data_IF_680203915247
#
_entry.id   IF_680203915247
#
_cell.length_a   1.000
_cell.length_b   1.000
_cell.length_c   1.000
_cell.angle_alpha   90.00
_cell.angle_beta   90.00
_cell.angle_gamma   90.00
#
_symmetry.space_group_name_H-M   'P 1'
#
loop_
_entity.id
_entity.type
_entity.pdbx_description
1 polymer ?
#
# COMPACT_ATOMS: atom_id res chain seq x y z
N UNK A 1 -17.23 -14.00 -50.86
CA UNK A 1 -16.44 -13.49 -49.91
C UNK A 1 -17.23 -13.79 -48.80
N UNK A 2 -18.56 -13.96 -48.52
CA UNK A 2 -19.23 -14.07 -47.44
C UNK A 2 -19.65 -15.91 -46.97
N UNK A 3 -19.36 -16.52 -47.98
CA UNK A 3 -19.65 -18.10 -48.03
C UNK A 3 -18.45 -18.67 -47.79
N UNK A 4 -17.25 -18.15 -47.65
CA UNK A 4 -15.99 -18.48 -47.62
C UNK A 4 -15.85 -18.25 -46.20
N UNK A 5 -16.33 -17.06 -45.58
CA UNK A 5 -16.00 -17.06 -44.17
C UNK A 5 -17.47 -17.72 -43.05
N UNK A 6 -18.27 -18.21 -43.76
CA UNK A 6 -19.65 -19.16 -42.96
C UNK A 6 -18.76 -20.35 -43.04
N UNK A 7 -18.16 -20.94 -44.22
CA UNK A 7 -17.44 -21.93 -44.06
C UNK A 7 -16.35 -21.83 -42.87
N UNK A 8 -15.52 -21.11 -42.93
CA UNK A 8 -14.67 -21.35 -41.36
C UNK A 8 -15.03 -20.84 -40.66
N UNK A 9 -16.25 -19.90 -40.40
CA UNK A 9 -16.68 -20.40 -39.10
C UNK A 9 -17.17 -21.41 -38.33
N UNK A 10 -18.04 -22.02 -39.51
CA UNK A 10 -19.01 -23.43 -39.20
C UNK A 10 -17.71 -24.81 -38.93
N UNK A 11 -16.75 -24.56 -39.46
CA UNK A 11 -15.45 -25.34 -39.10
C UNK A 11 -15.03 -25.36 -37.87
N UNK A 12 -14.60 -23.66 -37.49
CA UNK A 12 -14.00 -23.35 -36.29
C UNK A 12 -15.07 -23.86 -35.18
N UNK A 13 -16.36 -23.87 -35.26
CA UNK A 13 -17.19 -24.12 -34.52
C UNK A 13 -17.33 -26.09 -34.47
N UNK A 14 -17.40 -26.62 -35.47
CA UNK A 14 -17.13 -28.28 -35.39
C UNK A 14 -16.40 -28.93 -34.55
N UNK A 15 -15.28 -27.95 -35.00
CA UNK A 15 -13.61 -28.60 -33.88
C UNK A 15 -13.88 -28.57 -32.71
N UNK A 16 -14.80 -27.93 -31.98
CA UNK A 16 -14.94 -27.68 -30.62
C UNK A 16 -14.11 -26.09 -30.19
N UNK A 17 -13.71 -25.24 -31.54
CA UNK A 17 -12.89 -24.40 -31.02
C UNK A 17 -13.18 -22.75 -30.99
N UNK A 18 -14.80 -22.68 -30.72
CA UNK A 18 -15.55 -21.90 -30.75
C UNK A 18 -15.06 -20.63 -30.13
N UNK A 19 -15.22 -21.04 -28.41
CA UNK A 19 -14.65 -20.10 -27.51
C UNK A 19 -13.37 -19.11 -27.73
N UNK A 20 -12.01 -20.50 -28.11
CA UNK A 20 -11.10 -19.55 -28.49
C UNK A 20 -10.76 -19.16 -29.60
N UNK A 21 -11.52 -18.93 -30.56
CA UNK A 21 -11.68 -18.29 -31.50
C UNK A 21 -12.38 -16.60 -31.33
N UNK A 22 -13.65 -16.64 -30.60
CA UNK A 22 -14.29 -15.50 -29.79
C UNK A 22 -13.33 -14.72 -28.82
N UNK A 23 -12.76 -15.23 -27.50
CA UNK A 23 -11.33 -14.92 -26.97
C UNK A 23 -10.50 -14.13 -28.35
N UNK A 24 -9.64 -14.82 -29.00
CA UNK A 24 -8.69 -14.33 -29.82
C UNK A 24 -9.13 -13.02 -30.72
N UNK A 25 -10.41 -13.41 -31.03
CA UNK A 25 -10.77 -12.25 -31.96
C UNK A 25 -11.33 -10.78 -30.74
N UNK A 26 -11.96 -10.88 -29.83
CA UNK A 26 -12.06 -10.02 -28.51
C UNK A 26 -10.81 -9.35 -28.42
N UNK A 27 -9.44 -9.82 -27.92
CA UNK A 27 -8.51 -9.22 -28.17
C UNK A 27 -8.24 -8.77 -29.05
N UNK A 28 -7.81 -9.04 -29.87
CA UNK A 28 -7.37 -8.51 -31.24
C UNK A 28 -8.28 -6.94 -31.11
N UNK A 29 -9.84 -7.18 -31.58
CA UNK A 29 -10.12 -5.49 -31.36
C UNK A 29 -9.65 -5.20 -30.56
N UNK A 30 -9.46 -5.27 -29.26
CA UNK A 30 -8.75 -4.40 -27.80
C UNK A 30 -7.66 -3.49 -28.74
N UNK A 31 -6.76 -4.60 -29.22
CA UNK A 31 -5.32 -4.43 -29.61
C UNK A 31 -5.36 -3.34 -30.59
N UNK A 32 -6.46 -3.14 -31.44
CA UNK A 32 -6.55 -2.61 -32.71
C UNK A 32 -7.61 -1.19 -31.97
N UNK A 33 -8.39 -1.25 -31.41
CA UNK A 33 -9.06 -0.41 -30.51
C UNK A 33 -8.12 0.74 -29.56
N UNK A 34 -7.41 0.13 -28.62
CA UNK A 34 -6.71 0.33 -27.65
C UNK A 34 -4.99 0.49 -27.96
N UNK A 35 -4.52 1.56 -28.58
CA UNK A 35 -3.22 1.07 -28.73
C UNK A 35 -2.58 1.23 -27.47
N UNK A 36 -2.46 1.75 -26.48
CA UNK A 36 -1.78 2.37 -25.36
C UNK A 36 -2.90 2.77 -23.70
N UNK A 37 -2.81 1.49 -22.67
CA UNK A 37 -3.19 2.06 -21.80
C UNK A 37 -2.65 2.55 -20.36
N UNK A 38 -3.16 3.80 -20.31
CA UNK A 38 -2.45 4.63 -19.08
C UNK A 38 -3.23 4.45 -17.64
N UNK A 39 -2.27 3.94 -16.83
CA UNK A 39 -3.00 4.11 -15.33
C UNK A 39 -2.30 4.79 -14.67
N UNK A 40 -2.78 5.69 -13.76
CA UNK A 40 -2.90 6.87 -13.39
C UNK A 40 -2.55 6.62 -11.98
N UNK A 41 -2.57 5.42 -12.10
CA UNK A 41 -1.86 4.99 -9.78
C UNK A 41 -3.31 4.74 -9.10
N UNK A 42 -2.96 4.24 -7.99
CA UNK A 42 -3.63 4.20 -6.73
C UNK A 42 -4.00 2.88 -7.18
N UNK A 43 -3.82 1.56 -8.10
CA UNK A 43 -4.06 0.43 -8.21
C UNK A 43 -4.41 -0.46 -6.60
N UNK A 44 -3.58 -0.46 -5.61
CA UNK A 44 -3.49 -0.70 -4.35
C UNK A 44 -4.12 0.17 -3.35
N UNK A 45 -5.04 0.91 -3.30
CA UNK A 45 -5.84 1.63 -2.52
C UNK A 45 -6.92 0.88 -1.64
N UNK A 46 -7.69 1.15 -1.55
CA UNK A 46 -8.78 0.77 -1.09
C UNK A 46 -9.59 -0.76 -0.98
N UNK A 47 -9.82 -0.70 -2.67
CA UNK A 47 -10.67 -1.91 -3.34
C UNK A 47 -10.06 -3.05 -3.35
N UNK A 48 -10.98 -4.41 -3.37
CA UNK A 48 -10.44 -5.56 -3.45
C UNK A 48 -9.71 -5.89 -4.72
N UNK A 49 -8.94 -7.00 -4.65
CA UNK A 49 -8.48 -7.68 -6.11
C UNK A 49 -7.13 -6.79 -6.81
N UNK A 50 -6.51 -5.93 -6.08
CA UNK A 50 -5.57 -5.13 -6.41
C UNK A 50 -4.60 -6.36 -7.31
N UNK A 51 -4.45 -7.27 -6.91
CA UNK A 51 -3.86 -8.74 -7.17
C UNK A 51 -4.30 -9.11 -8.66
N UNK A 52 -5.74 -9.13 -8.93
CA UNK A 52 -6.21 -9.77 -10.08
C UNK A 52 -6.17 -8.88 -11.39
N UNK A 53 -6.03 -7.31 -11.02
CA UNK A 53 -5.87 -6.10 -11.49
C UNK A 53 -4.62 -6.51 -12.16
N UNK A 54 -3.54 -6.66 -11.28
CA UNK A 54 -1.76 -6.53 -11.94
C UNK A 54 -1.33 -7.43 -12.67
N UNK A 55 -2.38 -8.97 -12.39
CA UNK A 55 -2.42 -10.10 -12.94
C UNK A 55 -2.74 -9.37 -14.74
N UNK A 56 -3.90 -8.79 -14.71
CA UNK A 56 -3.90 -8.46 -16.19
C UNK A 56 -3.55 -7.44 -16.82
N UNK A 57 -3.06 -6.57 -15.65
CA UNK A 57 -2.08 -5.19 -16.63
C UNK A 57 -0.74 -6.15 -17.14
N UNK A 58 -0.34 -6.94 -16.15
CA UNK A 58 1.02 -7.81 -17.03
C UNK A 58 0.37 -8.71 -18.37
N UNK A 59 -0.43 -8.71 -18.57
CA UNK A 59 -1.04 -9.69 -19.61
C UNK A 59 -1.32 -8.61 -20.92
N UNK A 60 -1.58 -7.46 -20.33
CA UNK A 60 -1.78 -6.31 -21.16
C UNK A 60 -1.00 -6.06 -22.72
N UNK A 61 -1.28 -6.13 -23.66
CA UNK A 61 -0.29 -5.81 -25.07
C UNK A 61 0.65 -4.41 -24.38
N UNK A 62 0.39 -3.50 -24.20
CA UNK A 62 0.81 -2.06 -24.21
C UNK A 62 0.07 -1.11 -22.76
N UNK A 63 0.92 -1.11 -21.71
CA UNK A 63 0.62 -0.52 -20.78
C UNK A 63 2.03 0.31 -19.72
N UNK A 64 1.38 1.61 -19.17
CA UNK A 64 2.00 2.27 -18.27
C UNK A 64 1.06 2.86 -17.69
N UNK A 65 2.03 2.95 -16.17
CA UNK A 65 1.37 3.18 -14.90
C UNK A 65 2.46 4.13 -14.37
N UNK A 66 1.49 5.27 -13.99
CA UNK A 66 2.14 6.88 -12.76
C UNK A 66 1.74 6.26 -11.71
N UNK A 67 2.33 6.01 -10.42
CA UNK A 67 2.04 5.79 -9.31
C UNK A 67 1.59 6.33 -8.53
N UNK A 68 0.69 5.86 -7.65
CA UNK A 68 -0.11 6.27 -6.79
C UNK A 68 0.45 6.58 -5.39
N UNK A 69 0.20 6.72 -4.48
CA UNK A 69 0.63 6.92 -3.09
C UNK A 69 0.25 5.45 -2.65
N UNK A 70 -0.48 5.09 -2.57
CA UNK A 70 -0.50 3.27 -2.37
C UNK A 70 0.29 2.67 -3.07
N UNK A 71 0.53 2.44 -4.30
CA UNK A 71 1.21 2.07 -5.44
C UNK A 71 2.72 1.80 -4.52
N UNK A 72 3.29 3.11 -4.22
CA UNK A 72 4.49 3.23 -3.18
C UNK A 72 4.80 2.91 -2.07
N UNK A 73 3.47 2.89 -1.39
CA UNK A 73 3.11 2.43 -0.03
C UNK A 73 3.13 0.39 -0.06
N UNK A 74 2.86 -0.17 -1.30
CA UNK A 74 3.41 -1.45 -1.29
C UNK A 74 4.49 -1.78 -1.80
N UNK A 75 5.14 -1.18 -2.36
CA UNK A 75 6.71 -1.36 -3.24
C UNK A 75 7.38 -1.35 -1.66
N UNK A 76 7.21 -0.24 -0.64
CA UNK A 76 7.87 0.18 0.33
C UNK A 76 7.90 -1.35 1.30
N UNK A 77 6.61 -1.68 0.80
CA UNK A 77 6.37 -3.03 2.19
C UNK A 77 7.03 -3.86 1.52
N UNK A 78 7.15 -4.59 -0.07
CA UNK A 78 7.78 -5.30 -0.09
C UNK A 78 9.09 -5.42 -0.31
N UNK A 79 9.50 -4.51 -0.50
CA UNK A 79 10.68 -4.34 0.09
C UNK A 79 11.13 -4.18 1.80
N UNK A 80 10.48 -4.79 2.13
CA UNK A 80 10.50 -5.19 3.68
C UNK A 80 10.64 -4.20 4.48
N UNK A 81 10.14 -2.75 4.10
CA UNK A 81 9.98 -1.89 5.05
C UNK A 81 9.04 -1.70 5.76
N UNK A 82 8.96 -2.29 7.53
CA UNK A 82 8.50 -2.37 8.43
C UNK A 82 7.05 -1.22 8.74
N UNK A 83 7.56 0.05 8.60
CA UNK A 83 6.03 1.12 8.33
C UNK A 83 5.49 1.06 7.21
N UNK A 84 5.82 0.89 5.95
CA UNK A 84 5.08 0.51 5.01
C UNK A 84 4.88 -1.05 5.14
N UNK A 85 4.92 -2.32 5.67
CA UNK A 85 4.07 -2.96 6.07
C UNK A 85 3.33 -3.15 7.34
N UNK A 86 3.04 -2.24 7.95
CA UNK A 86 1.93 -1.73 9.21
C UNK A 86 1.22 -1.21 8.24
N UNK A 87 1.56 -0.43 7.54
CA UNK A 87 0.63 0.48 7.11
C UNK A 87 -0.45 -0.15 6.04
N UNK A 88 0.17 -0.32 5.29
CA UNK A 88 -0.32 -1.60 4.21
C UNK A 88 -1.26 -2.44 4.86
N UNK A 89 -1.17 -3.44 5.82
CA UNK A 89 -1.95 -3.98 6.62
C UNK A 89 -2.88 -3.43 7.11
N UNK A 90 -2.82 -2.30 8.23
CA UNK A 90 -3.79 -1.17 8.66
C UNK A 90 -5.06 -0.71 7.70
N UNK A 91 -4.56 -0.82 6.42
CA UNK A 91 -5.13 0.04 5.48
C UNK A 91 -6.25 -1.41 5.35
N UNK A 92 -5.90 -2.74 4.73
CA UNK A 92 -6.25 -3.61 4.41
C UNK A 92 -7.08 -4.19 5.46
N UNK A 93 -7.13 -4.24 7.01
CA UNK A 93 -7.80 -4.61 7.69
C UNK A 93 -9.01 -3.55 8.12
N UNK A 94 -9.09 -2.20 8.03
CA UNK A 94 -9.68 -0.92 7.99
C UNK A 94 -11.17 -0.79 7.04
N UNK A 95 -10.66 -1.70 5.75
CA UNK A 95 -11.45 -1.59 4.63
C UNK A 95 -11.55 -2.78 4.61
N UNK A 96 -11.95 -3.89 5.11
CA UNK A 96 -12.42 -5.13 5.26
C UNK A 96 -11.58 -6.02 4.11
N UNK A 97 -10.47 -5.74 3.66
CA UNK A 97 -9.74 -6.11 2.48
C UNK A 97 -8.47 -7.48 2.96
N UNK A 98 -8.46 -7.79 3.83
CA UNK A 98 -7.30 -8.73 4.62
C UNK A 98 -6.96 -9.96 3.50
N UNK A 99 -7.98 -10.23 2.71
CA UNK A 99 -7.94 -11.14 2.02
C UNK A 99 -7.33 -10.88 0.75
N UNK A 100 -7.12 -9.83 0.25
CA UNK A 100 -6.01 -9.64 -0.20
C UNK A 100 -4.69 -9.84 -0.12
N UNK A 101 -3.96 -10.09 1.18
CA UNK A 101 -2.99 -10.33 1.87
C UNK A 101 -2.79 -11.46 1.67
N UNK A 102 -3.58 -12.32 2.20
CA UNK A 102 -3.93 -14.06 2.86
C UNK A 102 -4.01 -14.53 1.51
N UNK A 103 -5.19 -14.41 0.63
CA UNK A 103 -5.64 -15.23 -0.56
C UNK A 103 -5.00 -14.43 -1.71
N UNK A 104 -4.80 -13.68 -1.80
CA UNK A 104 -3.80 -12.90 -3.19
C UNK A 104 -2.79 -13.09 -2.89
N UNK A 105 -2.14 -12.91 -2.08
CA UNK A 105 -0.58 -12.92 -1.95
C UNK A 105 0.15 -14.42 -1.65
N UNK A 106 -0.55 -14.90 -0.86
CA UNK A 106 -0.31 -15.96 0.82
C UNK A 106 0.22 -15.18 1.54
N UNK A 107 -0.02 -14.22 2.07
CA UNK A 107 0.68 -13.61 3.13
C UNK A 107 -0.13 -13.91 4.77
N UNK A 108 0.78 -14.62 5.47
CA UNK A 108 -0.02 -15.47 6.75
C UNK A 108 -0.03 -14.45 7.89
N UNK A 109 -1.18 -13.84 8.29
CA UNK A 109 -1.33 -12.71 9.48
C UNK A 109 -2.18 -13.70 10.82
N UNK A 110 -1.87 -15.19 10.18
CA UNK A 110 -2.38 -15.95 11.40
C UNK A 110 -1.73 -15.28 13.05
N UNK A 111 -0.40 -15.29 13.07
CA UNK A 111 0.28 -14.84 14.61
C UNK A 111 -0.45 -13.13 14.61
N UNK A 112 -0.81 -12.49 13.48
CA UNK A 112 -1.14 -11.07 13.92
C UNK A 112 -2.87 -11.29 14.51
N UNK A 113 -3.20 -12.06 13.93
CA UNK A 113 -4.87 -12.46 14.42
C UNK A 113 -4.63 -12.53 16.14
N UNK A 114 -3.80 -14.27 15.72
CA UNK A 114 -4.01 -14.58 16.99
C UNK A 114 -3.56 -13.84 18.65
N UNK A 115 -2.76 -12.64 18.09
CA UNK A 115 -2.16 -11.36 19.06
C UNK A 115 -3.02 -10.72 19.25
N UNK A 116 -4.20 -10.00 18.49
CA UNK A 116 -5.05 -9.30 18.44
C UNK A 116 -6.10 -10.40 19.30
N UNK A 117 -6.27 -11.16 19.01
CA UNK A 117 -7.34 -11.73 19.79
C UNK A 117 -7.39 -11.74 21.19
N UNK A 118 -5.82 -12.38 21.77
CA UNK A 118 -5.44 -12.61 22.95
C UNK A 118 -5.24 -10.96 23.45
N UNK A 119 -4.90 -9.93 22.93
CA UNK A 119 -4.31 -9.03 23.49
C UNK A 119 -5.55 -8.03 23.92
N UNK A 120 -6.35 -8.24 23.08
CA UNK A 120 -7.82 -6.96 22.68
C UNK A 120 -9.23 -8.21 23.08
N UNK A 121 -9.08 -9.35 24.10
CA UNK A 121 -10.03 -10.21 24.29
C UNK A 121 -11.89 -9.74 24.49
N UNK A 122 -10.88 -9.03 25.56
CA UNK A 122 -12.89 -8.08 26.32
C UNK A 122 -12.81 -6.38 25.73
N UNK A 123 -12.19 -6.56 24.47
CA UNK A 123 -12.41 -4.88 24.12
C UNK A 123 -13.10 -5.00 23.04
N UNK A 124 -13.97 -4.09 22.79
CA UNK A 124 -14.99 -4.44 21.69
C UNK A 124 -14.34 -3.42 20.41
N UNK A 125 -13.17 -2.93 20.97
CA UNK A 125 -12.18 -1.80 19.44
C UNK A 125 -12.92 -0.66 18.43
N UNK A 126 -14.04 -0.14 19.65
CA UNK A 126 -15.41 0.95 18.87
C UNK A 126 -14.83 1.87 17.85
N UNK A 127 -13.27 2.16 18.16
CA UNK A 127 -12.63 3.52 17.14
C UNK A 127 -12.28 2.41 15.90
N UNK A 128 -12.05 1.19 15.70
CA UNK A 128 -11.18 0.61 14.64
C UNK A 128 -12.19 -0.06 13.88
N UNK A 129 -13.55 0.12 13.96
CA UNK A 129 -14.58 -0.82 13.15
C UNK A 129 -14.16 -0.39 11.71
N UNK A 130 -14.62 -1.17 10.80
CA UNK A 130 -14.51 -1.39 9.57
C UNK A 130 -15.28 0.04 8.30
N UNK A 131 -14.50 -0.06 7.48
CA UNK A 131 -15.60 0.48 6.44
C UNK A 131 -15.65 0.11 5.57
N UNK A 132 -16.88 -0.62 5.30
CA UNK A 132 -17.47 -0.97 4.20
C UNK A 132 -17.47 -2.32 4.01
N UNK A 133 -18.24 -2.97 4.58
CA UNK A 133 -18.19 -3.82 3.95
C UNK A 133 -19.73 -5.51 4.27
N UNK A 134 -21.10 -4.84 3.87
CA UNK A 134 -21.95 -5.57 4.83
C UNK A 134 -21.95 -6.97 5.11
N UNK A 135 -21.56 -7.96 4.09
CA UNK A 135 -21.17 -9.20 3.82
C UNK A 135 -20.42 -9.67 4.85
N UNK A 136 -19.84 -9.84 5.64
CA UNK A 136 -18.85 -9.89 6.80
C UNK A 136 -19.51 -10.59 7.53
N UNK A 137 -19.18 -11.68 8.28
CA UNK A 137 -19.95 -13.09 9.18
C UNK A 137 -19.48 -11.76 10.68
N UNK A 138 -20.15 -12.07 11.79
CA UNK A 138 -20.03 -11.40 12.79
C UNK A 138 -18.32 -11.36 13.50
N UNK A 139 -17.60 -13.09 13.52
CA UNK A 139 -17.11 -13.25 13.39
C UNK A 139 -15.32 -13.05 13.15
N UNK A 140 -15.39 -13.12 11.57
CA UNK A 140 -14.67 -12.81 10.83
C UNK A 140 -14.23 -10.98 11.36
N UNK A 141 -15.73 -10.20 11.28
CA UNK A 141 -15.81 -8.59 11.50
C UNK A 141 -14.77 -8.44 12.90
N UNK A 142 -15.29 -9.14 13.80
CA UNK A 142 -14.71 -8.97 15.36
C UNK A 142 -12.97 -9.21 15.03
N UNK A 143 -12.10 -10.50 14.57
CA UNK A 143 -11.05 -10.36 14.21
C UNK A 143 -10.37 -9.04 13.83
N UNK A 144 -10.89 -9.00 12.52
CA UNK A 144 -10.35 -7.63 11.39
C UNK A 144 -10.62 -6.71 12.41
N UNK A 145 -11.36 -6.27 12.98
CA UNK A 145 -11.36 -4.96 14.27
C UNK A 145 -10.15 -4.80 15.28
N UNK A 146 -10.06 -6.36 15.46
CA UNK A 146 -8.75 -6.56 16.43
C UNK A 146 -7.87 -6.74 16.11
N UNK A 147 -7.58 -6.90 14.67
CA UNK A 147 -6.25 -6.71 14.13
C UNK A 147 -5.93 -5.53 13.70
N UNK A 148 -6.81 -5.00 13.21
CA UNK A 148 -6.47 -3.29 12.93
C UNK A 148 -6.38 -2.28 13.89
N UNK A 149 -6.97 -2.70 15.10
CA UNK A 149 -5.75 -1.88 16.35
C UNK A 149 -5.72 -2.17 16.77
N UNK A 150 -4.58 -3.58 16.58
CA UNK A 150 -3.12 -4.15 17.09
C UNK A 150 -2.10 -3.44 16.00
N UNK A 151 -2.79 -3.89 15.17
CA UNK A 151 -1.40 -3.25 13.96
C UNK A 151 -1.44 -1.54 14.05
N UNK A 152 -2.35 -0.82 14.38
CA UNK A 152 -2.06 0.34 14.06
C UNK A 152 -1.66 0.63 15.93
N UNK A 153 -1.57 -0.09 16.63
CA UNK A 153 -0.71 0.24 17.84
C UNK A 153 0.68 0.08 16.99
N UNK A 154 1.38 -1.21 16.42
CA UNK A 154 2.16 -1.40 16.14
C UNK A 154 2.57 -0.36 15.01
N UNK A 155 2.22 0.56 14.90
CA UNK A 155 2.35 0.95 13.25
C UNK A 155 2.68 2.11 14.29
N UNK A 156 2.08 2.96 15.05
CA UNK A 156 2.77 4.12 15.75
C UNK A 156 4.37 3.82 16.74
N UNK A 157 4.35 3.08 16.94
CA UNK A 157 5.50 2.12 17.73
C UNK A 157 6.55 2.42 16.16
N UNK A 158 6.59 1.68 15.16
CA UNK A 158 7.38 1.58 14.19
C UNK A 158 7.87 2.61 13.56
N UNK A 159 6.42 3.65 13.28
CA UNK A 159 6.88 4.88 12.63
C UNK A 159 7.48 5.83 13.46
N UNK A 160 7.70 5.82 14.53
CA UNK A 160 8.38 6.67 15.64
C UNK A 160 9.57 5.97 15.61
N UNK A 161 9.98 5.10 15.63
CA UNK A 161 11.58 4.76 15.63
C UNK A 161 12.04 5.12 14.23
N UNK A 162 11.44 5.01 13.24
CA UNK A 162 11.97 5.55 12.02
C UNK A 162 11.95 7.07 12.04
N UNK A 163 11.37 7.95 12.52
CA UNK A 163 10.90 9.41 12.63
C UNK A 163 12.49 9.80 13.70
N UNK A 164 12.60 8.75 14.88
CA UNK A 164 13.77 9.08 15.94
C UNK A 164 15.15 9.00 14.73
N UNK A 165 15.09 7.78 14.23
CA UNK A 165 16.63 7.70 12.94
C UNK A 165 16.91 8.66 12.11
N UNK A 166 15.51 9.40 11.57
CA UNK A 166 15.81 10.41 10.79
C UNK A 166 15.58 11.72 10.81
N UNK A 167 15.83 12.53 11.65
CA UNK A 167 15.22 13.86 12.60
C UNK A 167 15.42 14.82 11.38
N UNK A 168 16.28 14.74 10.28
CA UNK A 168 16.09 15.61 9.25
C UNK A 168 14.49 15.78 8.23
N UNK A 169 13.49 14.76 8.59
CA UNK A 169 11.93 14.61 8.16
C UNK A 169 11.55 15.63 8.49
N UNK A 170 11.72 16.76 9.70
CA UNK A 170 10.93 16.86 10.77
C UNK A 170 9.21 16.44 10.91
N UNK A 171 9.33 15.36 11.04
CA UNK A 171 8.01 14.50 11.60
C UNK A 171 7.54 14.44 13.01
N UNK A 172 8.39 14.99 14.21
CA UNK A 172 8.42 14.35 15.22
C UNK A 172 7.23 15.16 15.79
N UNK A 173 6.22 15.87 14.92
CA UNK A 173 4.94 16.04 15.39
C UNK A 173 3.70 14.99 15.42
N UNK A 174 4.21 13.91 14.52
CA UNK A 174 3.67 12.46 14.62
C UNK A 174 4.01 11.56 15.28
N UNK A 175 4.73 11.51 16.24
CA UNK A 175 4.64 10.97 17.61
C UNK A 175 3.62 11.08 18.36
N UNK A 176 2.69 10.34 18.51
CA UNK A 176 1.62 11.02 19.69
C UNK A 176 1.63 10.53 20.87
N UNK A 177 2.20 9.09 21.33
CA UNK A 177 2.14 8.49 21.88
C UNK A 177 2.70 8.80 23.27
N UNK A 178 3.46 9.56 23.26
CA UNK A 178 4.31 10.12 24.48
C UNK A 178 3.54 11.14 24.72
N UNK A 179 2.12 12.07 24.59
CA UNK A 179 1.50 12.89 24.39
C UNK A 179 0.25 12.40 25.49
N UNK A 180 0.19 10.70 24.96
CA UNK A 180 -0.69 10.64 26.04
C UNK A 180 -0.99 10.49 27.81
N UNK A 181 -1.69 10.99 28.27
CA UNK A 181 -1.73 10.56 29.88
C UNK A 181 -2.51 9.70 30.34
N UNK A 182 -1.98 8.00 30.39
CA UNK A 182 -2.85 6.65 29.89
C UNK A 182 -3.71 6.81 31.83
N UNK A 183 -3.56 7.30 32.64
CA UNK A 183 -3.95 7.80 33.51
C UNK A 183 -5.30 8.20 33.46
N UNK A 184 -5.87 9.63 32.73
CA UNK A 184 -6.25 10.53 32.52
C UNK A 184 -7.49 9.44 31.31
N UNK A 185 -6.66 8.80 30.37
CA UNK A 185 -7.06 8.70 29.08
C UNK A 185 -7.10 9.81 28.29
N UNK A 186 -6.07 10.95 28.37
CA UNK A 186 -6.07 12.22 26.99
C UNK A 186 -4.90 12.30 26.56
N UNK A 187 -4.77 13.08 25.55
CA UNK A 187 -3.79 13.05 24.89
C UNK A 187 -3.77 14.98 24.84
N UNK A 188 -2.59 15.54 24.97
CA UNK A 188 -1.92 17.08 24.43
C UNK A 188 -1.64 16.94 23.55
N UNK A 189 -2.27 17.81 22.61
CA UNK A 189 -1.80 18.22 21.12
C UNK A 189 -2.01 19.87 21.17
N UNK A 190 -0.94 20.69 20.86
CA UNK A 190 -0.60 22.06 20.34
C UNK A 190 -1.01 23.00 21.76
N UNK A 191 -1.10 22.06 22.91
CA UNK A 191 -0.91 22.82 24.16
C UNK A 191 -2.80 22.79 24.31
N UNK A 192 -3.35 21.92 23.83
CA UNK A 192 -4.74 21.53 24.42
C UNK A 192 -4.49 19.83 24.88
N UNK A 193 -5.82 19.69 25.81
CA UNK A 193 -6.18 18.09 25.74
C UNK A 193 -7.46 17.91 25.40
N UNK A 194 -7.21 16.88 24.77
CA UNK A 194 -8.39 16.39 24.67
C UNK A 194 -8.51 14.69 25.43
N UNK A 195 -10.03 14.19 25.39
CA UNK A 195 -10.56 12.86 25.56
C UNK A 195 -10.26 11.70 24.42
N UNK A 196 -9.49 11.06 25.08
CA UNK A 196 -9.64 9.81 24.36
C UNK A 196 -10.26 8.86 24.16
N UNK A 197 -10.98 8.34 22.93
CA UNK A 197 -12.44 7.70 23.05
C UNK A 197 -11.92 5.90 23.21
N UNK A 198 -10.78 5.25 23.06
CA UNK A 198 -9.98 4.25 23.46
C UNK A 198 -8.59 4.56 24.10
N UNK A 199 -8.89 3.41 25.28
CA UNK A 199 -8.23 3.96 26.69
C UNK A 199 -7.28 2.35 26.42
N UNK A 200 -7.69 1.57 25.83
CA UNK A 200 -6.91 0.27 26.21
C UNK A 200 -5.85 -0.09 25.68
N UNK A 201 -4.81 0.26 25.82
CA UNK A 201 -3.23 0.36 25.25
C UNK A 201 -2.80 -1.02 26.36
N UNK A 202 -2.78 -2.53 26.41
CA UNK A 202 -1.86 -2.87 27.05
C UNK A 202 -0.75 -3.06 26.27
N UNK A 203 -0.24 -2.70 25.61
CA UNK A 203 1.05 -3.47 25.42
C UNK A 203 1.81 -1.75 24.65
N UNK A 204 1.68 -0.76 25.51
CA UNK A 204 2.38 0.51 25.94
C UNK A 204 2.89 0.65 26.94
N UNK A 205 3.74 0.60 27.13
CA UNK A 205 4.82 0.88 28.20
C UNK A 205 4.72 2.64 28.57
N UNK A 206 4.10 3.15 29.10
CA UNK A 206 4.08 4.48 29.30
C UNK A 206 5.47 5.41 29.40
N UNK A 207 6.83 4.44 30.12
CA UNK A 207 8.33 5.02 30.05
C UNK A 207 8.68 4.65 28.75
N UNK A 208 8.40 4.14 28.13
CA UNK A 208 8.76 3.64 26.86
C UNK A 208 7.36 3.94 25.29
N UNK A 209 7.05 4.34 25.09
CA UNK A 209 5.96 4.22 24.71
C UNK A 209 5.88 3.72 23.16
N UNK A 210 7.49 3.52 22.80
CA UNK A 210 7.08 3.63 21.18
C UNK A 210 8.25 2.14 21.29
N UNK A 211 8.10 1.31 22.10
CA UNK A 211 9.03 0.02 22.25
C UNK A 211 8.29 -1.01 22.04
N UNK A 212 8.60 -1.91 20.98
CA UNK A 212 7.94 -3.16 20.72
C UNK A 212 7.87 -3.92 21.53
N UNK A 213 6.63 -4.72 22.54
CA UNK A 213 6.44 -5.86 23.08
C UNK A 213 7.35 -7.19 21.98
N UNK A 214 7.86 -7.97 22.75
CA UNK A 214 8.47 -9.08 22.26
C UNK A 214 7.33 -9.88 20.85
N UNK A 215 6.65 -9.83 21.65
CA UNK A 215 5.08 -10.90 20.57
C UNK A 215 5.35 -9.84 19.74
N UNK A 216 5.14 -7.83 19.50
CA UNK A 216 4.87 -7.71 18.17
C UNK A 216 6.28 -7.40 17.55
N UNK A 217 7.70 -7.42 18.16
CA UNK A 217 8.88 -7.39 17.36
C UNK A 217 8.52 -9.27 16.81
N UNK A 218 8.66 -9.91 17.12
CA UNK A 218 8.35 -11.65 16.66
C UNK A 218 7.44 -11.34 15.42
N UNK A 219 6.30 -10.54 15.31
CA UNK A 219 4.81 -10.10 14.44
C UNK A 219 5.45 -9.63 13.49
N UNK A 220 6.38 -8.53 13.78
CA UNK A 220 6.73 -7.77 12.60
C UNK A 220 8.21 -8.69 11.94
N UNK A 221 8.91 -9.33 12.38
CA UNK A 221 10.08 -9.98 11.80
C UNK A 221 9.16 -10.93 10.75
N UNK A 222 8.25 -11.87 11.33
CA UNK A 222 7.67 -12.46 10.28
C UNK A 222 7.15 -11.74 8.96
N UNK A 223 6.02 -10.89 9.33
CA UNK A 223 5.90 -10.20 8.17
C UNK A 223 6.43 -9.49 7.57
N UNK A 224 7.81 -9.15 7.98
CA UNK A 224 8.85 -8.89 6.94
C UNK A 224 9.49 -9.41 6.02
N UNK A 225 9.15 -11.21 6.91
CA UNK A 225 10.09 -11.93 5.89
C UNK A 225 8.98 -12.33 4.64
N UNK A 226 7.77 -12.40 5.14
CA UNK A 226 6.76 -12.69 4.42
C UNK A 226 6.65 -12.15 3.20
N UNK A 227 6.41 -10.53 3.14
CA UNK A 227 6.30 -9.66 2.23
C UNK A 227 7.46 -9.73 1.76
N UNK A 228 8.88 -9.65 1.84
CA UNK A 228 10.18 -10.00 0.97
C UNK A 228 9.79 -11.04 0.05
N UNK A 229 9.74 -12.48 0.82
CA UNK A 229 9.81 -13.41 -0.18
C UNK A 229 8.29 -14.04 -0.77
N UNK A 230 7.57 -13.01 -0.88
CA UNK A 230 6.01 -13.50 -1.65
C UNK A 230 6.41 -13.63 -3.53
N UNK A 231 6.63 -14.22 -3.76
CA UNK A 231 7.29 -13.88 -5.17
C UNK A 231 6.24 -13.65 -6.24
N UNK A 232 4.99 -13.63 -5.46
CA UNK A 232 4.17 -13.02 -6.45
C UNK A 232 3.63 -11.32 -6.68
N UNK A 233 3.86 -11.36 -5.14
CA UNK A 233 4.18 -9.84 -4.39
C UNK A 233 5.37 -8.92 -5.48
N UNK A 234 6.55 -9.63 -5.76
CA UNK A 234 8.09 -9.45 -5.85
C UNK A 234 7.44 -9.15 -7.62
N UNK A 235 6.98 -9.94 -8.40
CA UNK A 235 6.83 -9.76 -9.62
C UNK A 235 5.90 -8.88 -9.79
N UNK A 236 4.58 -8.60 -8.64
CA UNK A 236 3.86 -6.91 -9.60
C UNK A 236 4.29 -5.83 -9.15
N UNK A 237 5.66 -6.14 -8.05
CA UNK A 237 6.32 -4.38 -7.83
C UNK A 237 7.43 -4.03 -8.81
N UNK A 238 8.23 -5.46 -9.35
CA UNK A 238 8.88 -5.36 -10.42
C UNK A 238 8.13 -4.83 -11.79
N UNK A 239 7.13 -5.04 -11.83
CA UNK A 239 6.30 -4.77 -12.94
C UNK A 239 5.96 -3.36 -13.13
N UNK A 240 5.25 -2.86 -11.41
CA UNK A 240 5.13 -1.57 -11.39
C UNK A 240 6.49 -0.56 -11.35
N UNK A 241 7.67 -1.46 -11.05
CA UNK A 241 8.85 -0.24 -11.50
C UNK A 241 9.58 -0.32 -12.67
N UNK A 242 8.73 -1.35 -13.51
CA UNK A 242 9.54 -1.49 -14.76
C UNK A 242 8.29 -0.69 -15.60
N UNK A 243 7.59 -0.77 -15.68
CA UNK A 243 6.52 -0.13 -16.75
C UNK A 243 5.87 1.12 -16.58
N UNK A 244 6.49 1.43 -14.87
CA UNK A 244 6.06 3.01 -14.24
C UNK A 244 6.88 4.08 -13.81
N UNK A 245 6.51 5.29 -13.04
CA UNK A 245 6.95 6.33 -12.63
C UNK A 245 6.07 7.26 -12.38
N UNK A 246 6.29 8.18 -11.52
CA UNK A 246 5.70 9.11 -11.13
C UNK A 246 4.59 9.66 -11.64
N UNK A 247 5.43 10.17 -13.14
CA UNK A 247 4.28 11.09 -14.42
C UNK A 247 5.06 10.51 -15.67
N UNK A 248 4.54 10.77 -16.97
CA UNK A 248 4.97 10.27 -17.64
C UNK A 248 4.20 11.63 -18.68
N UNK A 249 4.95 11.72 -20.19
CA UNK A 249 4.38 12.98 -20.81
C UNK A 249 4.08 11.96 -22.59
N UNK A 250 2.71 12.16 -23.11
CA UNK A 250 2.44 11.04 -23.88
C UNK A 250 1.74 12.34 -24.46
N UNK A 251 1.84 11.99 -26.33
CA UNK A 251 1.18 12.99 -26.85
C UNK A 251 0.88 14.53 -26.53
N UNK A 252 1.81 15.13 -25.85
CA UNK A 252 1.75 16.34 -25.46
C UNK A 252 0.89 16.20 -24.44
N UNK A 253 0.28 15.30 -23.67
CA UNK A 253 -0.42 15.18 -21.92
C UNK A 253 0.56 15.16 -20.90
N UNK A 254 0.71 15.46 -20.17
CA UNK A 254 1.37 15.27 -18.57
C UNK A 254 0.01 14.48 -17.83
N UNK A 255 0.75 13.24 -17.56
CA UNK A 255 0.11 12.18 -17.34
C UNK A 255 1.16 12.25 -15.29
N UNK A 256 -0.07 11.94 -13.94
CA UNK A 256 0.57 11.78 -12.89
C UNK A 256 -0.79 11.89 -12.18
N UNK A 257 -0.28 11.09 -10.79
CA UNK A 257 -1.08 10.42 -10.13
C UNK A 257 -2.20 11.48 -9.29
N UNK A 258 -1.08 12.23 -8.26
CA UNK A 258 -1.17 13.22 -6.84
C UNK A 258 -1.57 14.87 -7.69
N UNK A 259 -0.73 15.61 -7.00
CA UNK A 259 -0.72 16.76 -7.64
C UNK A 259 1.12 17.31 -7.72
N UNK A 260 0.77 18.59 -8.59
CA UNK A 260 2.13 19.09 -8.33
C UNK A 260 2.20 20.35 -6.91
N UNK A 261 2.90 20.17 -6.07
CA UNK A 261 3.27 21.61 -4.89
C UNK A 261 2.92 22.69 -5.62
N UNK A 262 2.41 23.59 -5.49
CA UNK A 262 2.17 25.31 -5.90
C UNK A 262 2.01 26.04 -4.75
N UNK A 263 2.48 26.80 -4.59
CA UNK A 263 2.26 28.20 -4.21
C UNK A 263 0.91 29.00 -4.22
N UNK A 264 0.18 30.08 -3.41
CA UNK A 264 -0.64 30.68 -3.29
C UNK A 264 -0.88 31.07 -4.84
N UNK A 265 0.24 32.37 -5.34
CA UNK A 265 0.54 32.66 -6.57
C UNK A 265 0.14 31.92 -7.33
N UNK A 266 -0.12 30.81 -7.76
CA UNK A 266 0.17 29.30 -8.63
C UNK A 266 1.59 29.16 -9.11
N UNK A 267 2.55 30.04 -8.58
CA UNK A 267 3.92 29.24 -9.07
C UNK A 267 4.71 27.85 -8.58
N UNK A 268 5.36 27.14 -8.86
CA UNK A 268 5.97 26.08 -8.65
C UNK A 268 6.43 26.36 -7.15
N UNK A 269 5.95 25.39 -5.93
CA UNK A 269 5.97 25.16 -4.89
C UNK A 269 7.60 24.55 -4.89
N UNK A 270 9.35 24.96 -4.14
CA UNK A 270 9.98 24.33 -3.81
C UNK A 270 9.69 23.52 -2.35
N UNK A 271 10.37 21.99 -2.64
CA UNK A 271 10.48 21.02 -1.90
C UNK A 271 11.78 20.84 -1.36
N UNK A 272 12.16 20.53 -0.20
CA UNK A 272 13.69 20.59 0.08
C UNK A 272 13.53 19.02 0.40
N UNK A 273 14.49 18.35 -0.36
CA UNK A 273 14.71 16.96 -0.02
C UNK A 273 16.49 17.03 0.50
N UNK A 274 16.65 16.48 1.43
CA UNK A 274 18.07 16.02 1.81
C UNK A 274 19.11 17.50 1.83
N UNK A 275 18.65 18.43 2.20
CA UNK A 275 19.40 19.99 2.11
C UNK A 275 19.05 20.50 0.81
N UNK A 276 18.90 19.57 -0.51
CA UNK A 276 18.38 20.23 -2.05
C UNK A 276 17.37 20.34 -2.03
N UNK A 277 16.92 22.07 -2.67
CA UNK A 277 15.38 22.57 -2.87
C UNK A 277 15.18 21.75 -5.05
N UNK A 278 13.59 21.26 -5.02
CA UNK A 278 13.10 20.89 -6.00
C UNK A 278 11.87 21.51 -6.38
N UNK A 279 11.77 21.53 -7.45
CA UNK A 279 10.13 21.91 -7.65
C UNK A 279 9.75 21.34 -9.30
N UNK A 280 8.37 21.09 -9.08
CA UNK A 280 7.83 20.65 -10.95
C UNK A 280 8.78 19.39 -11.25
N UNK A 281 9.12 19.28 -12.27
CA UNK A 281 9.61 17.71 -12.94
C UNK A 281 11.01 17.42 -12.11
N UNK A 282 11.58 18.64 -11.66
CA UNK A 282 13.01 18.01 -10.56
C UNK A 282 12.72 17.48 -9.44
N UNK A 283 11.26 18.00 -8.38
CA UNK A 283 10.66 17.28 -7.35
C UNK A 283 10.17 15.57 -7.84
N UNK A 284 9.70 15.46 -8.85
CA UNK A 284 9.58 13.97 -9.49
C UNK A 284 10.35 12.84 -9.86
N UNK A 285 11.43 13.37 -10.24
CA UNK A 285 12.89 12.50 -11.03
C UNK A 285 13.26 12.55 -9.88
N UNK A 286 13.29 13.27 -8.66
CA UNK A 286 14.05 12.74 -7.24
C UNK A 286 13.48 12.03 -6.10
N UNK A 287 12.38 12.16 -6.00
CA UNK A 287 11.28 11.61 -5.44
C UNK A 287 11.14 9.83 -6.21
N UNK A 288 11.15 9.87 -7.43
CA UNK A 288 11.04 8.54 -8.37
C UNK A 288 12.49 7.76 -8.11
N UNK A 289 14.09 8.87 -8.15
CA UNK A 289 15.42 7.92 -7.56
C UNK A 289 15.21 7.28 -6.24
N UNK A 290 14.55 7.94 -5.68
CA UNK A 290 14.80 7.11 -4.13
C UNK A 290 13.42 6.48 -4.10
N UNK A 291 12.77 6.25 -4.40
CA UNK A 291 11.65 4.44 -5.04
C UNK A 291 12.22 3.77 -4.63
N UNK A 292 13.41 3.59 -6.27
CA UNK A 292 13.71 2.90 -7.11
C UNK A 292 14.69 2.44 -6.19
N UNK A 293 15.85 3.07 -5.88
CA UNK A 293 16.90 2.64 -4.76
C UNK A 293 16.66 2.26 -3.34
N UNK A 294 15.51 2.51 -3.14
CA UNK A 294 14.85 2.11 -2.13
C UNK A 294 14.25 0.81 -2.17
N UNK A 295 13.85 0.16 -2.83
CA UNK A 295 13.49 -1.39 -3.60
C UNK A 295 14.98 -1.83 -3.79
N UNK A 296 15.47 -1.15 -4.76
CA UNK A 296 16.78 -2.25 -5.18
C UNK A 296 17.72 -2.36 -4.32
N UNK A 297 18.01 -1.32 -3.14
CA UNK A 297 18.77 -1.31 -2.38
C UNK A 297 19.32 -2.44 -1.49
N UNK A 298 20.94 -3.55 -1.65
CA UNK A 298 21.01 -4.48 -1.03
C UNK A 298 21.77 -3.73 0.20
N UNK A 299 22.19 -3.34 0.36
CA UNK A 299 22.68 -2.56 1.82
C UNK A 299 21.34 -1.90 2.66
N UNK A 300 20.87 -2.56 3.99
CA UNK A 300 19.72 -2.04 4.66
C UNK A 300 19.55 -0.77 5.01
N UNK A 301 20.56 -0.29 5.56
CA UNK A 301 20.89 1.57 5.87
C UNK A 301 20.54 2.13 4.05
N UNK A 302 20.99 1.87 2.82
CA UNK A 302 20.13 2.36 1.92
C UNK A 302 19.24 2.60 1.78
N UNK A 303 18.75 1.34 1.89
CA UNK A 303 17.14 0.92 1.57
C UNK A 303 16.10 1.68 2.78
N UNK A 304 16.59 1.47 3.97
CA UNK A 304 15.84 2.27 4.65
C UNK A 304 15.81 3.78 5.44
N UNK A 305 17.04 4.33 4.22
CA UNK A 305 17.32 6.06 3.99
C UNK A 305 15.99 6.56 2.62
N UNK A 306 16.44 5.36 1.61
CA UNK A 306 15.60 5.61 0.50
C UNK A 306 14.31 5.51 0.26
N UNK A 307 13.63 4.35 1.78
CA UNK A 307 11.98 4.28 1.78
C UNK A 307 11.25 5.28 2.37
N UNK A 308 12.31 5.82 3.10
CA UNK A 308 11.35 6.86 4.23
C UNK A 308 10.70 8.40 3.88
N UNK A 309 11.42 8.35 2.35
CA UNK A 309 10.61 9.63 1.54
C UNK A 309 9.77 9.67 1.16
N UNK A 310 9.16 8.48 1.16
CA UNK A 310 7.95 8.36 0.59
C UNK A 310 6.95 7.95 1.64
#
# INVERSE_FOLDING_TARGET
LGDVYKRQVSTIIRIGRAEKFIIAMSELIQRLTVDHLHIVGDIYDRGPGPHIIMDELMAYHSVDIQWGNHDVLWMGAAAGQRGCIANVIRICARYGNLDILEEGYGINLLPLATFAMNTYKDDPCECFKLKGNPDYNATEMLMDVKMHKAISVIQFKVESQIIKKNPGFKLEKRNLLHHINYEKGTIELDGKEYKLLDKNFPTIDPKKPYALTKEEEDIMERLERAFENCEKLQRHMHFLLNKGGLYKVYNGNLLYHGCVPLKEDGNLKSVRIFGRAYKGKGLYEVLESYVRKGFYAMDPKEKELSLIHI
#
